data_IF_679058096857
#
_entry.id   IF_679058096857
#
_cell.length_a   1.000
_cell.length_b   1.000
_cell.length_c   1.000
_cell.angle_alpha   90.00
_cell.angle_beta   90.00
_cell.angle_gamma   90.00
#
_symmetry.space_group_name_H-M   'P 1'
#
loop_
_entity.id
_entity.type
_entity.pdbx_description
1 polymer ?
#
# COMPACT_ATOMS: atom_id res chain seq x y z
N UNK A 1 8.48 13.30 27.04
CA UNK A 1 8.15 14.05 25.67
C UNK A 1 8.52 13.52 24.98
N UNK A 2 7.62 12.30 24.23
CA UNK A 2 7.96 11.09 24.08
C UNK A 2 6.35 10.28 23.13
N UNK A 3 5.55 10.68 23.65
CA UNK A 3 4.22 10.02 23.11
C UNK A 3 3.83 10.37 21.85
N UNK A 4 4.01 11.96 21.61
CA UNK A 4 3.45 12.45 20.58
C UNK A 4 4.41 12.84 18.98
N UNK A 5 5.90 11.88 19.38
CA UNK A 5 6.48 11.79 18.49
C UNK A 5 6.34 10.40 17.89
N UNK A 6 6.09 9.23 18.65
CA UNK A 6 5.68 8.30 17.93
C UNK A 6 4.17 8.15 17.34
N UNK A 7 3.51 9.03 17.68
CA UNK A 7 2.21 9.14 17.14
C UNK A 7 2.50 9.55 15.59
N UNK A 8 3.10 10.53 15.59
CA UNK A 8 3.43 11.74 14.44
C UNK A 8 4.54 10.19 13.60
N UNK A 9 5.38 9.52 13.95
CA UNK A 9 5.88 8.52 13.20
C UNK A 9 5.39 7.44 12.38
N UNK A 10 4.44 6.76 13.67
CA UNK A 10 3.52 6.15 12.75
C UNK A 10 2.32 6.43 11.75
N UNK A 11 2.16 7.89 11.80
CA UNK A 11 1.20 8.69 10.85
C UNK A 11 1.59 9.08 9.47
N UNK A 12 3.43 9.22 9.63
CA UNK A 12 4.05 9.14 8.32
C UNK A 12 4.56 7.85 7.31
N UNK A 13 4.41 7.12 8.45
CA UNK A 13 4.81 5.54 8.13
C UNK A 13 3.58 5.38 6.94
N UNK A 14 2.24 5.44 7.85
CA UNK A 14 1.16 4.80 7.39
C UNK A 14 0.83 5.61 6.23
N UNK A 15 1.32 6.90 5.90
CA UNK A 15 1.58 7.72 4.60
C UNK A 15 1.91 7.19 3.73
N UNK A 16 3.22 7.32 4.04
CA UNK A 16 4.31 6.46 3.08
C UNK A 16 4.03 5.09 2.65
N UNK A 17 3.35 3.94 3.65
CA UNK A 17 2.88 2.84 2.63
C UNK A 17 1.51 3.39 1.84
N UNK A 18 0.42 3.81 1.89
CA UNK A 18 -0.51 3.91 1.33
C UNK A 18 0.17 4.61 0.03
N UNK A 19 1.07 5.29 0.07
CA UNK A 19 1.50 6.07 -0.92
C UNK A 19 1.90 4.90 -1.99
N UNK A 20 3.05 4.10 -1.90
CA UNK A 20 3.69 3.20 -2.20
C UNK A 20 2.64 2.15 -2.35
N UNK A 21 2.13 1.76 -2.31
CA UNK A 21 0.95 0.66 -2.69
C UNK A 21 0.26 1.48 -3.75
N UNK A 22 -0.87 2.75 -3.61
CA UNK A 22 -1.01 3.41 -4.85
C UNK A 22 -0.16 2.99 -6.00
N UNK A 23 0.90 3.61 -5.91
CA UNK A 23 2.00 4.24 -6.99
C UNK A 23 2.15 2.78 -7.91
N UNK A 24 2.39 1.38 -6.59
CA UNK A 24 2.76 0.36 -7.35
C UNK A 24 1.62 -0.41 -8.31
N UNK A 25 0.51 -0.52 -7.78
CA UNK A 25 -0.89 -0.91 -8.39
C UNK A 25 -1.48 0.41 -9.36
N UNK A 26 -1.11 1.32 -9.60
CA UNK A 26 -1.17 1.84 -10.89
C UNK A 26 -0.42 1.43 -12.04
N UNK A 27 0.81 1.36 -11.43
CA UNK A 27 2.05 0.72 -12.32
C UNK A 27 1.59 -0.30 -12.82
N UNK A 28 1.27 -1.19 -12.44
CA UNK A 28 1.44 -2.76 -12.61
C UNK A 28 -0.52 -2.72 -13.40
N UNK A 29 -1.61 -1.87 -12.90
CA UNK A 29 -3.03 -1.83 -13.84
C UNK A 29 -2.69 -1.46 -15.44
N UNK A 30 -1.86 0.15 -15.27
CA UNK A 30 -1.72 0.00 -16.35
C UNK A 30 -0.83 -0.62 -17.44
N UNK A 31 -0.34 -1.52 -17.17
CA UNK A 31 1.25 -2.35 -17.62
C UNK A 31 0.34 -4.03 -18.08
N UNK A 32 -0.41 -4.33 -17.25
CA UNK A 32 -0.74 -5.97 -16.92
C UNK A 32 -2.30 -5.89 -17.33
N UNK A 33 -3.04 -4.81 -17.46
CA UNK A 33 -4.68 -4.79 -16.55
C UNK A 33 -5.14 -5.32 -15.75
N UNK A 34 -6.15 -5.26 -15.14
CA UNK A 34 -6.24 -4.89 -13.72
C UNK A 34 -6.63 -6.52 -13.22
N UNK A 35 -7.46 -7.19 -14.12
CA UNK A 35 -7.67 -8.60 -13.67
C UNK A 35 -6.46 -9.88 -13.56
N UNK A 36 -5.15 -9.07 -14.20
CA UNK A 36 -4.17 -10.34 -14.05
C UNK A 36 -2.81 -9.82 -13.46
N UNK A 37 -3.41 -8.72 -12.58
CA UNK A 37 -2.53 -8.27 -10.95
C UNK A 37 -3.30 -8.55 -10.16
N UNK A 38 -2.23 -9.13 -9.19
CA UNK A 38 -2.59 -9.75 -7.53
C UNK A 38 -2.18 -8.99 -6.83
N UNK A 39 -2.83 -8.86 -5.19
CA UNK A 39 -2.80 -7.59 -4.31
C UNK A 39 -0.98 -8.14 -3.91
N UNK A 40 -0.70 -9.33 -4.21
CA UNK A 40 0.69 -10.06 -3.04
C UNK A 40 2.16 -9.21 -4.17
N UNK A 41 1.90 -9.20 -6.12
CA UNK A 41 2.68 -8.23 -6.69
C UNK A 41 2.85 -6.92 -6.23
N UNK A 42 1.82 -6.79 -6.07
CA UNK A 42 1.58 -4.48 -5.79
C UNK A 42 2.47 -4.36 -4.52
N UNK A 43 1.84 -5.95 -3.52
CA UNK A 43 2.58 -5.35 -2.46
C UNK A 43 4.12 -5.67 -2.22
N UNK A 44 4.53 -6.70 -2.72
CA UNK A 44 6.37 -6.68 -3.45
C UNK A 44 6.85 -5.61 -4.32
N UNK A 45 6.19 -4.97 -4.89
CA UNK A 45 6.20 -3.86 -5.50
C UNK A 45 6.60 -2.67 -4.64
N UNK A 46 5.80 -2.67 -3.54
CA UNK A 46 5.32 -1.62 -2.95
C UNK A 46 6.53 -1.77 -1.82
N UNK A 47 7.38 -2.86 -1.72
CA UNK A 47 8.17 -3.24 -0.44
C UNK A 47 7.51 -3.63 0.57
N UNK A 48 5.80 -4.08 1.12
CA UNK A 48 5.14 -4.35 2.59
C UNK A 48 4.55 -5.55 2.00
N UNK A 49 4.32 -5.94 3.33
CA UNK A 49 3.59 -7.03 3.28
C UNK A 49 1.77 -6.89 2.87
N UNK A 50 1.55 -7.83 1.97
CA UNK A 50 -0.03 -7.80 1.28
C UNK A 50 -0.92 -7.77 2.25
N UNK A 51 -0.70 -8.44 3.81
CA UNK A 51 -2.10 -7.55 4.77
C UNK A 51 -2.23 -6.12 5.02
N UNK A 52 -1.27 -5.46 4.68
CA UNK A 52 -1.41 -3.80 4.69
C UNK A 52 -2.37 -3.23 3.31
N UNK A 53 -2.69 -4.46 2.14
CA UNK A 53 -3.32 -3.48 1.58
C UNK A 53 -4.85 -3.65 2.09
N UNK A 54 -4.89 -5.03 2.10
CA UNK A 54 -6.59 -4.95 3.45
C UNK A 54 -6.48 -3.95 3.92
N UNK A 55 -5.62 -3.90 4.94
CA UNK A 55 -5.50 -2.48 6.09
C UNK A 55 -6.10 -1.19 5.64
N UNK A 56 -5.55 -0.98 4.71
CA UNK A 56 -5.38 0.73 3.64
C UNK A 56 -6.37 0.85 2.67
N UNK A 57 -7.26 -0.63 2.10
CA UNK A 57 -7.79 -0.18 1.19
C UNK A 57 -8.75 -1.56 1.32
N UNK A 58 -9.25 -2.23 2.01
CA UNK A 58 -10.30 -3.19 2.03
C UNK A 58 -10.19 -4.52 1.25
N UNK A 59 -9.08 -4.52 0.16
CA UNK A 59 -9.03 -5.53 -1.58
C UNK A 59 -8.72 -4.77 -2.09
N UNK A 60 -8.75 -5.54 -3.42
CA UNK A 60 -8.29 -4.72 -4.97
C UNK A 60 -8.97 -3.89 -5.58
N UNK A 61 -10.81 -4.07 -5.02
CA UNK A 61 -12.05 -3.53 -6.00
C UNK A 61 -11.76 -1.85 -5.17
N UNK A 62 -11.02 -1.93 -3.95
CA UNK A 62 -10.76 -0.67 -2.89
C UNK A 62 -9.50 0.13 -3.67
N UNK A 63 -8.80 -0.59 -3.97
CA UNK A 63 -7.20 0.04 -4.21
C UNK A 63 -6.76 0.56 -5.74
#
# INVERSE_FOLDING_TARGET
MTALQAIAARKRNAITTRAALLAAATGRFMREGYDSVSLREIASDAGVDVSLVSRYFGGKDEL
#
